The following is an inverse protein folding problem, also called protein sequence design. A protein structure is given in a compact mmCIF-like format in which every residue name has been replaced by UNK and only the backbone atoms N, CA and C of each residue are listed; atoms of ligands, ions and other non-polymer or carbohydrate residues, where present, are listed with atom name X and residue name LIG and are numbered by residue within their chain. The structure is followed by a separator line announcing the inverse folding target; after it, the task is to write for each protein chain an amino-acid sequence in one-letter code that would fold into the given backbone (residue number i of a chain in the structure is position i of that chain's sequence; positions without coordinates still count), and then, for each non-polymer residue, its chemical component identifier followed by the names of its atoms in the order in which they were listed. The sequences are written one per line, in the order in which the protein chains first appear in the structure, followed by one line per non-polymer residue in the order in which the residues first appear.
data_IF_494450152961
#
_entry.id   IF_494450152961
#
_cell.length_a   1.000
_cell.length_b   1.000
_cell.length_c   1.000
_cell.angle_alpha   90.00
_cell.angle_beta   90.00
_cell.angle_gamma   90.00
#
_symmetry.space_group_name_H-M   'P 1'
#
loop_
_entity.id
_entity.type
_entity.pdbx_description
1 polymer ?
#
# COMPACT_ATOMS: atom_id res chain seq x y z
N UNK A 1 4.69 -0.56 6.11
CA UNK A 1 5.29 0.25 7.27
C UNK A 1 5.06 -0.63 8.52
N UNK A 2 4.38 -0.56 9.23
CA UNK A 2 4.63 -1.57 10.46
C UNK A 2 5.30 -2.89 10.18
N UNK A 3 4.98 -3.79 9.20
CA UNK A 3 5.44 -5.33 9.06
C UNK A 3 7.27 -4.69 8.76
N UNK A 4 7.86 -4.17 8.32
CA UNK A 4 9.28 -3.81 8.38
C UNK A 4 9.80 -2.74 9.46
N UNK A 5 9.03 -3.22 10.64
CA UNK A 5 9.42 -2.38 12.04
C UNK A 5 9.92 -0.50 12.25
N UNK A 6 8.86 -0.12 10.74
CA UNK A 6 9.03 1.50 11.23
C UNK A 6 7.35 2.02 11.27
N UNK A 7 7.70 2.98 11.99
CA UNK A 7 6.64 3.95 12.57
C UNK A 7 5.88 4.56 11.84
N UNK A 8 4.71 4.60 11.46
CA UNK A 8 3.94 4.90 10.62
C UNK A 8 3.54 6.64 11.28
N UNK A 9 3.12 6.63 12.60
CA UNK A 9 3.40 7.97 13.10
C UNK A 9 3.88 9.35 12.74
N UNK A 10 5.06 8.75 12.67
CA UNK A 10 6.82 9.32 12.20
C UNK A 10 6.98 9.04 10.86
N UNK A 11 6.87 8.41 9.77
CA UNK A 11 6.75 8.01 8.47
C UNK A 11 8.15 9.25 7.47
N UNK A 12 8.52 10.47 8.06
CA UNK A 12 9.43 11.18 7.45
C UNK A 12 8.70 12.82 7.71
N UNK A 13 9.49 13.67 6.58
CA UNK A 13 9.05 15.03 6.90
C UNK A 13 8.32 15.42 5.66
N UNK A 14 7.34 16.20 5.73
CA UNK A 14 7.24 17.13 3.97
C UNK A 14 7.88 17.83 3.80
N UNK A 15 7.51 18.79 2.81
CA UNK A 15 8.63 20.11 2.48
C UNK A 15 8.31 20.96 3.43
N UNK A 16 7.71 21.49 3.74
CA UNK A 16 7.56 22.43 5.12
C UNK A 16 8.07 21.88 6.47
N UNK A 17 8.68 20.51 6.00
CA UNK A 17 9.29 20.00 7.90
C UNK A 17 8.61 19.81 8.84
N UNK A 18 6.85 19.33 8.62
CA UNK A 18 6.34 19.12 9.36
C UNK A 18 6.33 16.84 9.28
N UNK A 19 5.78 16.14 10.23
CA UNK A 19 6.11 15.06 10.51
C UNK A 19 5.16 14.31 9.60
N UNK A 20 5.20 13.09 8.95
CA UNK A 20 4.09 12.98 8.04
C UNK A 20 3.44 11.52 9.07
N UNK A 21 2.25 11.48 9.46
CA UNK A 21 1.69 10.78 10.40
C UNK A 21 0.74 9.64 9.00
N UNK A 22 1.02 9.23 8.84
CA UNK A 22 0.80 7.85 8.14
C UNK A 22 -0.95 7.68 8.31
N UNK A 23 -1.36 7.12 10.08
CA UNK A 23 -2.17 7.01 10.75
C UNK A 23 -3.03 7.96 10.61
N UNK A 24 -3.25 9.12 11.04
CA UNK A 24 -3.69 10.36 10.85
C UNK A 24 -4.55 11.14 9.48
N UNK A 25 -3.31 10.62 8.38
CA UNK A 25 -3.56 10.97 7.11
C UNK A 25 -4.79 10.58 6.51
N UNK A 26 -4.66 8.92 6.87
CA UNK A 26 -4.78 7.73 6.05
C UNK A 26 -6.82 7.41 7.05
N UNK A 27 -7.01 7.51 8.01
CA UNK A 27 -7.91 7.61 9.06
C UNK A 27 -8.65 9.06 9.46
N UNK A 28 -8.32 9.29 10.61
CA UNK A 28 -9.15 10.32 11.49
C UNK A 28 -8.66 11.33 11.12
N UNK A 29 -8.07 12.02 10.46
CA UNK A 29 -7.75 13.30 9.86
C UNK A 29 -7.95 13.69 8.33
N UNK A 30 -8.31 12.48 8.00
CA UNK A 30 -8.79 12.32 6.11
C UNK A 30 -9.03 13.72 6.30
N UNK A 31 -8.98 14.13 4.74
CA UNK A 31 -9.39 15.44 4.47
C UNK A 31 -11.12 15.55 4.55
N UNK A 32 -11.55 16.57 5.32
CA UNK A 32 -12.88 17.09 5.45
C UNK A 32 -13.64 17.11 4.59
N UNK A 33 -13.15 17.40 3.00
CA UNK A 33 -13.71 17.90 2.10
C UNK A 33 -14.82 16.42 1.14
N UNK A 34 -13.75 15.68 1.47
CA UNK A 34 -14.18 14.61 1.19
C UNK A 34 -14.21 13.20 1.95
N UNK A 35 -15.19 12.08 2.05
CA UNK A 35 -16.20 10.99 2.99
C UNK A 35 -14.66 10.07 2.73
N UNK A 36 -14.18 9.80 4.19
CA UNK A 36 -13.88 8.16 4.15
C UNK A 36 -14.18 7.30 3.31
N UNK A 37 -15.84 7.65 2.86
CA UNK A 37 -16.19 6.56 2.57
C UNK A 37 -16.00 6.58 0.60
N UNK A 38 -15.59 8.07 0.21
CA UNK A 38 -15.67 8.42 -0.91
C UNK A 38 -14.88 7.48 -2.28
N UNK A 39 -14.27 6.36 -1.61
CA UNK A 39 -13.70 4.78 -2.15
C UNK A 39 -15.16 3.61 -2.30
N UNK A 40 -16.13 3.79 -1.27
CA UNK A 40 -16.90 2.91 -1.23
C UNK A 40 -16.58 2.78 0.28
N UNK A 41 -17.27 1.21 0.70
CA UNK A 41 -16.93 0.88 2.35
C UNK A 41 -15.70 0.19 2.27
N UNK A 42 -14.68 0.24 1.14
CA UNK A 42 -13.25 0.14 1.73
C UNK A 42 -12.28 1.07 2.46
N UNK A 43 -13.06 2.85 2.40
CA UNK A 43 -12.41 3.52 3.06
C UNK A 43 -12.87 3.20 4.42
N UNK A 44 -13.65 3.09 4.49
CA UNK A 44 -14.04 2.52 6.08
C UNK A 44 -13.37 1.61 6.87
N UNK A 45 -13.21 0.55 5.72
CA UNK A 45 -12.77 -1.17 5.97
C UNK A 45 -11.09 -0.83 6.64
N UNK A 46 -10.20 0.35 5.74
CA UNK A 46 -8.89 -0.49 6.01
C UNK A 46 -8.82 0.66 6.95
N UNK A 47 -9.55 2.30 7.62
CA UNK A 47 -9.06 2.88 8.14
C UNK A 47 -9.14 2.42 9.21
N UNK A 48 -10.09 1.49 9.52
CA UNK A 48 -10.96 0.68 10.83
C UNK A 48 -9.31 -0.29 11.37
N UNK A 49 -8.81 -0.97 10.23
CA UNK A 49 -7.91 -1.87 10.12
C UNK A 49 -6.78 -1.06 10.90
N UNK A 50 -6.23 0.01 9.99
CA UNK A 50 -5.20 0.64 10.16
C UNK A 50 -5.09 1.09 11.68
N UNK A 51 -6.49 1.82 12.72
CA UNK A 51 -6.21 2.41 13.76
C UNK A 51 -6.20 1.06 14.79
N UNK A 52 -6.55 0.00 14.45
CA UNK A 52 -6.61 -1.26 15.09
C UNK A 52 -5.44 -1.96 15.25
N UNK A 53 -4.33 -2.03 14.26
CA UNK A 53 -3.04 -2.43 13.89
C UNK A 53 -2.35 -2.28 14.48
N UNK A 54 -2.11 -0.94 15.33
CA UNK A 54 -1.28 -0.55 16.70
C UNK A 54 -2.06 -0.13 17.58
N UNK A 55 -3.44 -0.59 17.90
CA UNK A 55 -4.02 0.47 18.49
C UNK A 55 -3.78 2.13 19.03
N UNK A 56 -4.08 2.20 17.88
CA UNK A 56 -3.28 3.59 18.24
C UNK A 56 -4.76 4.50 18.35
N UNK A 57 -4.56 5.57 19.24
CA UNK A 57 -5.54 6.54 20.32
C UNK A 57 -5.93 7.66 18.64
N UNK A 58 -7.37 8.02 18.77
CA UNK A 58 -7.87 9.17 17.98
C UNK A 58 -7.95 10.04 18.75
N UNK A 59 -7.73 11.29 18.69
CA UNK A 59 -7.86 12.34 19.60
C UNK A 59 -9.48 12.91 19.66
N UNK A 60 -9.78 13.75 20.63
CA UNK A 60 -11.09 13.75 21.12
C UNK A 60 -11.81 14.73 19.79
N UNK A 61 -10.66 15.47 19.22
CA UNK A 61 -11.26 16.35 18.22
C UNK A 61 -11.16 16.12 16.78
N UNK A 62 -10.83 14.61 16.56
CA UNK A 62 -10.95 14.09 15.06
C UNK A 62 -12.00 14.05 14.08
N UNK A 63 -11.67 14.51 12.76
CA UNK A 63 -12.53 14.25 11.56
C UNK A 63 -13.65 12.87 12.10
N UNK A 64 -12.75 12.38 12.50
CA UNK A 64 -13.68 10.81 12.64
C UNK A 64 -13.27 10.15 13.74
N UNK A 65 -14.54 9.69 14.52
CA UNK A 65 -13.88 8.46 15.62
C UNK A 65 -13.86 7.08 15.47
N UNK A 66 -13.29 6.45 16.42
CA UNK A 66 -13.76 5.08 15.67
C UNK A 66 -14.50 4.47 15.58
N UNK A 67 -15.54 4.91 16.67
CA UNK A 67 -16.98 3.89 16.69
C UNK A 67 -17.86 4.85 15.65
N UNK A 68 -17.51 5.81 15.00
CA UNK A 68 -17.96 6.52 13.46
C UNK A 68 -17.77 5.57 12.79
N UNK A 69 -16.49 5.37 12.38
CA UNK A 69 -16.17 4.22 11.51
C UNK A 69 -16.54 2.98 11.62
N UNK A 70 -16.19 2.38 12.74
CA UNK A 70 -17.19 0.93 12.91
C UNK A 70 -18.91 1.21 12.47
N UNK A 71 -19.35 2.14 13.06
CA UNK A 71 -20.90 2.19 12.84
C UNK A 71 -21.02 2.45 11.14
N UNK A 72 -20.14 3.04 10.44
CA UNK A 72 -20.53 3.26 8.88
C UNK A 72 -20.69 1.76 8.28
N UNK A 73 -19.32 1.25 9.00
CA UNK A 73 -19.13 -0.26 8.15
C UNK A 73 -20.47 -1.34 8.98
N UNK A 74 -20.84 -1.30 10.02
CA UNK A 74 -22.20 -1.80 10.33
C UNK A 74 -23.67 -1.85 9.82
N UNK A 75 -23.64 -0.07 9.15
CA UNK A 75 -24.79 0.22 9.01
C UNK A 75 -25.01 -0.13 7.28
N UNK A 76 -23.70 -0.20 6.37
CA UNK A 76 -23.72 -1.03 5.36
C UNK A 76 -23.83 -2.49 4.60
N UNK A 77 -24.09 -3.00 6.15
CA UNK A 77 -24.61 -4.58 6.19
C UNK A 77 -25.94 -4.93 5.52
N UNK A 78 -25.41 -5.62 4.27
CA UNK A 78 -26.87 -5.75 3.40
C UNK A 78 -27.78 -6.66 4.34
N UNK A 79 -29.07 -6.91 3.64
CA UNK A 79 -30.36 -8.17 4.37
C UNK A 79 -30.03 -9.56 3.84
N UNK A 80 -28.84 -9.80 2.86
CA UNK A 80 -28.59 -11.05 2.84
C UNK A 80 -27.48 -11.37 3.89
N UNK A 81 -26.56 -10.12 4.66
CA UNK A 81 -25.52 -10.46 5.68
C UNK A 81 -24.03 -10.21 4.89
N UNK A 82 -24.23 -10.05 4.05
CA UNK A 82 -22.69 -9.97 3.18
C UNK A 82 -22.64 -8.05 3.27
N UNK A 83 -21.54 -7.83 2.87
CA UNK A 83 -20.95 -6.41 2.05
C UNK A 83 -20.65 -5.97 1.17
N UNK A 84 -21.56 -4.77 0.87
CA UNK A 84 -20.71 -4.41 -0.73
C UNK A 84 -19.94 -3.03 -0.75
N UNK A 85 -19.47 -3.06 -1.78
CA UNK A 85 -18.55 -1.46 -2.22
C UNK A 85 -19.55 -0.76 -2.62
N UNK A 86 -20.99 -1.26 -2.64
CA UNK A 86 -21.85 -0.11 -3.03
C UNK A 86 -23.16 -0.29 -2.32
N UNK A 87 -24.07 0.39 -1.70
CA UNK A 87 -25.39 -0.41 -1.08
C UNK A 87 -26.09 -1.04 -2.04
N UNK A 88 -26.46 -2.15 -1.59
CA UNK A 88 -27.56 -3.13 -2.25
C UNK A 88 -26.92 -4.18 -3.36
N UNK A 89 -25.66 -4.56 -3.42
CA UNK A 89 -24.57 -5.65 -3.83
C UNK A 89 -23.95 -6.24 -3.14
N UNK A 90 -24.01 -6.98 -2.47
CA UNK A 90 -22.95 -7.64 -1.82
C UNK A 90 -22.18 -8.67 -2.33
N UNK A 91 -20.76 -8.65 -1.52
CA UNK A 91 -19.49 -9.07 -2.94
C UNK A 91 -18.59 -9.83 -1.34
N UNK A 92 -18.51 -11.06 -1.97
CA UNK A 92 -17.34 -12.08 -1.15
C UNK A 92 -16.27 -11.21 -0.57
N UNK A 93 -15.71 -10.45 -1.71
CA UNK A 93 -14.14 -9.73 -1.32
C UNK A 93 -13.94 -8.76 -0.10
N UNK A 94 -15.57 -7.65 -0.77
CA UNK A 94 -16.06 -6.63 0.43
C UNK A 94 -16.54 -7.26 1.52
N UNK A 95 -17.30 -8.72 2.04
CA UNK A 95 -17.89 -8.88 3.00
C UNK A 95 -16.55 -9.63 3.90
N UNK A 96 -15.44 -9.98 3.02
CA UNK A 96 -14.64 -10.78 3.96
C UNK A 96 -13.26 -9.55 4.24
N UNK A 97 -13.38 -8.47 3.67
CA UNK A 97 -12.39 -7.53 4.23
C UNK A 97 -13.18 -6.32 4.96
N UNK A 98 -14.78 -6.76 5.32
CA UNK A 98 -15.56 -5.99 6.49
C UNK A 98 -15.47 -7.12 7.53
N UNK A 99 -15.25 -8.45 7.46
CA UNK A 99 -14.93 -9.37 8.74
C UNK A 99 -13.67 -9.56 8.86
N UNK A 100 -12.70 -8.70 8.69
CA UNK A 100 -11.31 -8.45 8.99
C UNK A 100 -11.18 -6.92 10.10
N UNK A 101 -11.89 -6.50 9.21
CA UNK A 101 -12.00 -4.92 10.61
C UNK A 101 -12.72 -5.51 11.28
N UNK A 102 -13.90 -6.38 11.76
CA UNK A 102 -14.75 -6.59 12.60
C UNK A 102 -14.24 -7.11 13.56
N UNK A 103 -13.71 -8.12 13.42
CA UNK A 103 -12.69 -9.17 14.16
C UNK A 103 -12.15 -8.91 15.58
N UNK A 104 -11.67 -7.57 15.86
CA UNK A 104 -11.62 -7.50 17.14
C UNK A 104 -12.87 -6.78 18.04
N UNK A 105 -14.21 -7.17 17.32
CA UNK A 105 -15.48 -6.40 17.73
C UNK A 105 -16.25 -7.66 17.79
N UNK A 106 -15.92 -8.56 17.07
CA UNK A 106 -16.47 -9.76 16.82
C UNK A 106 -18.16 -10.20 18.49
N UNK A 107 -17.16 -10.14 19.48
CA UNK A 107 -17.92 -10.40 20.60
C UNK A 107 -19.15 -9.50 20.86
N UNK A 108 -18.90 -8.20 20.59
CA UNK A 108 -19.88 -7.19 20.41
C UNK A 108 -20.93 -7.53 19.48
N UNK A 109 -20.11 -7.67 18.29
CA UNK A 109 -21.13 -7.56 17.12
C UNK A 109 -21.58 -9.20 16.43
N UNK A 110 -21.48 -9.99 17.19
CA UNK A 110 -21.55 -11.35 17.24
C UNK A 110 -22.50 -11.60 16.25
N UNK A 111 -23.89 -11.01 15.97
CA UNK A 111 -25.08 -11.04 15.38
C UNK A 111 -24.54 -10.68 13.46
N UNK A 112 -24.33 -9.84 13.63
CA UNK A 112 -23.66 -9.20 12.39
C UNK A 112 -22.53 -10.19 11.52
N UNK A 113 -21.64 -10.63 12.71
CA UNK A 113 -20.14 -11.21 11.81
C UNK A 113 -21.11 -12.92 11.57
N UNK A 114 -21.88 -13.65 12.26
CA UNK A 114 -22.52 -14.53 11.84
C UNK A 114 -23.08 -14.69 10.69
N UNK A 115 -24.06 -13.36 10.38
CA UNK A 115 -24.75 -12.95 9.03
C UNK A 115 -23.28 -13.18 8.21
N UNK A 116 -22.34 -12.29 8.09
CA UNK A 116 -21.39 -12.31 7.05
C UNK A 116 -20.80 -13.26 6.47
N UNK A 117 -20.38 -14.52 7.93
CA UNK A 117 -20.15 -15.83 8.01
C UNK A 117 -21.10 -16.53 7.14
N UNK A 118 -22.09 -16.53 7.09
CA UNK A 118 -23.71 -17.39 6.77
C UNK A 118 -22.90 -16.69 5.32
N UNK A 119 -23.30 -15.76 5.23
CA UNK A 119 -22.93 -15.12 3.11
C UNK A 119 -21.97 -15.71 2.83
N UNK A 120 -20.89 -15.55 3.35
CA UNK A 120 -19.25 -16.22 2.76
C UNK A 120 -19.98 -17.89 2.47
N UNK A 121 -20.48 -18.56 3.32
CA UNK A 121 -20.18 -20.00 3.55
C UNK A 121 -21.38 -20.45 2.14
N UNK A 122 -22.61 -19.37 2.04
CA UNK A 122 -23.50 -19.58 0.93
C UNK A 122 -22.76 -19.23 -0.64
N UNK A 123 -21.90 -18.85 -0.68
CA UNK A 123 -20.96 -18.01 -2.16
C UNK A 123 -19.55 -19.07 -2.20
N UNK A 124 -19.34 -19.52 -1.60
CA UNK A 124 -18.62 -20.79 -1.62
C UNK A 124 -18.66 -21.98 -2.55
N UNK A 125 -18.22 -22.21 -3.38
CA UNK A 125 -18.50 -22.96 -4.58
C UNK A 125 -18.18 -24.16 -4.06
N UNK A 126 -18.91 -25.64 -5.01
CA UNK A 126 -18.30 -26.88 -4.43
C UNK A 126 -17.10 -27.14 -4.66
N UNK A 127 -16.01 -26.42 -5.28
CA UNK A 127 -14.74 -26.42 -5.09
C UNK A 127 -14.10 -26.04 -3.91
N UNK A 128 -14.65 -25.46 -3.26
CA UNK A 128 -14.19 -24.69 -2.23
C UNK A 128 -13.71 -22.94 -2.22
N UNK A 129 -13.46 -22.88 -3.35
CA UNK A 129 -13.33 -21.36 -3.63
C UNK A 129 -14.16 -20.59 -3.77
N UNK A 130 -14.00 -19.22 -4.10
CA UNK A 130 -15.36 -18.28 -4.02
C UNK A 130 -15.08 -17.09 -5.52
N UNK A 131 -16.75 -17.01 -5.91
CA UNK A 131 -16.69 -16.02 -7.18
C UNK A 131 -17.04 -14.44 -6.15
N UNK A 132 -16.50 -13.53 -6.98
CA UNK A 132 -16.67 -12.12 -6.95
C UNK A 132 -16.81 -11.10 -8.04
N UNK A 133 -18.13 -10.53 -8.33
CA UNK A 133 -18.13 -10.03 -8.98
C UNK A 133 -18.29 -11.09 -10.35
N UNK A 134 -18.75 -12.50 -10.61
CA UNK A 134 -19.19 -13.01 -11.73
C UNK A 134 -17.89 -13.68 -12.02
N UNK A 135 -16.14 -13.18 -11.24
CA UNK A 135 -15.16 -14.30 -11.12
C UNK A 135 -14.56 -15.02 -10.24
N UNK A 136 -14.41 -15.94 -10.41
CA UNK A 136 -13.65 -17.21 -9.06
C UNK A 136 -12.11 -16.62 -9.44
N UNK A 137 -11.73 -16.40 -8.25
CA UNK A 137 -10.50 -15.85 -8.12
C UNK A 137 -9.36 -16.34 -6.39
N UNK A 138 -8.38 -16.25 -7.34
CA UNK A 138 -7.20 -16.87 -6.01
C UNK A 138 -7.74 -15.53 -4.81
N UNK A 139 -7.40 -14.29 -5.40
CA UNK A 139 -7.91 -13.00 -4.63
C UNK A 139 -8.70 -13.18 -3.48
N UNK A 140 -9.98 -13.40 -3.97
CA UNK A 140 -11.35 -13.59 -3.48
C UNK A 140 -11.12 -14.85 -2.65
N UNK A 141 -10.20 -15.96 -2.89
CA UNK A 141 -10.23 -17.09 -2.14
C UNK A 141 -8.98 -16.47 -0.68
N UNK A 142 -8.11 -15.57 -0.91
CA UNK A 142 -7.60 -15.19 -0.22
C UNK A 142 -7.98 -14.03 0.96
N UNK A 143 -8.87 -13.40 0.82
CA UNK A 143 -9.65 -12.41 1.45
C UNK A 143 -10.50 -13.06 2.21
N UNK A 144 -11.08 -13.87 1.63
CA UNK A 144 -12.21 -15.00 2.71
C UNK A 144 -10.94 -15.68 3.50
N UNK A 145 -9.99 -16.79 3.29
CA UNK A 145 -9.04 -17.11 4.24
C UNK A 145 -8.60 -15.86 5.34
N UNK A 146 -8.04 -15.03 5.04
CA UNK A 146 -7.84 -14.24 6.11
C UNK A 146 -8.67 -13.58 6.89
N UNK A 147 -10.02 -13.11 6.39
CA UNK A 147 -11.15 -13.11 6.92
C UNK A 147 -11.39 -14.23 8.45
N UNK A 148 -11.48 -15.49 8.12
CA UNK A 148 -11.10 -16.78 8.68
C UNK A 148 -10.52 -16.64 9.90
N UNK A 149 -9.08 -16.53 9.29
CA UNK A 149 -8.03 -16.62 10.27
C UNK A 149 -8.50 -15.60 11.27
N UNK A 150 -8.81 -14.41 10.99
CA UNK A 150 -8.59 -12.85 11.70
C UNK A 150 -10.10 -12.97 13.01
N UNK A 151 -10.87 -13.87 12.75
CA UNK A 151 -12.11 -14.26 13.65
C UNK A 151 -11.67 -15.45 14.18
N UNK A 152 -10.61 -16.57 14.10
CA UNK A 152 -10.12 -17.41 15.08
C UNK A 152 -10.95 -18.62 14.29
N UNK A 153 -11.19 -18.54 13.18
CA UNK A 153 -12.03 -19.81 12.47
C UNK A 153 -10.83 -20.28 11.32
N UNK A 154 -10.79 -21.50 11.52
CA UNK A 154 -9.73 -22.76 10.93
C UNK A 154 -10.07 -23.05 9.30
N UNK A 155 -9.79 -22.10 8.36
CA UNK A 155 -10.38 -22.33 7.05
C UNK A 155 -10.43 -24.05 6.14
N UNK A 156 -9.91 -24.93 7.08
CA UNK A 156 -9.16 -25.64 6.67
C UNK A 156 -10.61 -26.97 7.12
N UNK A 157 -11.27 -26.98 8.03
CA UNK A 157 -11.95 -27.74 8.95
C UNK A 157 -13.16 -27.51 9.62
N UNK A 158 -13.49 -25.55 9.46
CA UNK A 158 -14.56 -25.14 10.02
C UNK A 158 -16.28 -26.01 9.48
N UNK A 159 -16.95 -26.67 9.42
CA UNK A 159 -18.31 -27.11 8.54
C UNK A 159 -18.82 -26.15 7.79
N UNK A 160 -18.65 -25.12 8.11
CA UNK A 160 -19.59 -23.80 7.49
C UNK A 160 -18.76 -24.07 5.99
N UNK A 161 -17.14 -23.88 5.61
CA UNK A 161 -16.33 -23.73 4.75
C UNK A 161 -15.58 -25.01 4.23
N UNK A 162 -16.46 -26.26 4.27
CA UNK A 162 -15.90 -27.39 4.30
C UNK A 162 -16.98 -27.79 3.25
N UNK A 163 -16.78 -27.84 2.07
CA UNK A 163 -17.66 -28.50 0.35
C UNK A 163 -17.28 -29.63 0.06
N UNK A 164 -17.57 -30.50 -0.97
CA UNK A 164 -18.01 -31.70 -1.43
C UNK A 164 -15.96 -31.33 -2.18
N UNK A 165 -15.72 -30.40 -2.76
CA UNK A 165 -14.41 -30.63 -3.22
C UNK A 165 -13.39 -29.73 -2.36
N UNK A 166 -13.62 -29.74 -1.45
CA UNK A 166 -12.91 -28.63 -0.78
C UNK A 166 -12.82 -27.93 0.20
N UNK A 167 -11.88 -27.74 1.20
CA UNK A 167 -12.20 -26.60 2.11
C UNK A 167 -11.81 -25.15 1.75
N UNK A 168 -11.95 -24.01 2.54
CA UNK A 168 -11.62 -22.79 1.74
C UNK A 168 -9.98 -22.73 1.43
N UNK A 169 -9.51 -23.00 1.99
CA UNK A 169 -7.85 -23.20 1.74
C UNK A 169 -8.20 -24.44 1.03
N UNK A 170 -8.46 -25.36 0.52
CA UNK A 170 -8.20 -26.09 -0.83
C UNK A 170 -8.69 -25.51 -1.58
N UNK A 171 -9.53 -24.45 -2.02
CA UNK A 171 -10.14 -23.45 -2.90
C UNK A 171 -9.04 -22.35 -3.18
N UNK A 172 -8.25 -21.92 -2.38
CA UNK A 172 -7.28 -20.86 -2.75
C UNK A 172 -6.44 -21.70 -2.82
N UNK A 173 -5.84 -23.09 -2.48
CA UNK A 173 -4.46 -24.00 -3.40
C UNK A 173 -4.92 -24.41 -4.91
N UNK A 174 -6.18 -24.69 -5.00
CA UNK A 174 -6.49 -24.81 -6.34
C UNK A 174 -5.59 -23.70 -7.24
N UNK A 175 -5.64 -22.55 -7.33
CA UNK A 175 -4.85 -21.34 -8.43
C UNK A 175 -3.41 -21.32 -8.12
N UNK A 176 -2.78 -22.76 -7.17
CA UNK A 176 -1.16 -22.57 -6.70
C UNK A 176 -0.91 -22.82 -8.39
N UNK A 177 0.40 -22.35 -9.25
CA UNK A 177 0.58 -22.99 -10.19
C UNK A 177 2.23 -23.79 -9.75
N UNK A 178 2.75 -24.68 -10.64
CA UNK A 178 4.27 -25.61 -10.63
C UNK A 178 5.50 -24.88 -10.03
N UNK A 179 5.00 -23.33 -10.10
CA UNK A 179 6.29 -22.74 -9.65
C UNK A 179 6.25 -22.33 -8.31
N UNK A 180 5.00 -22.48 -7.55
CA UNK A 180 4.76 -22.21 -6.05
C UNK A 180 4.22 -21.08 -6.22
N UNK A 181 4.30 -19.91 -6.86
CA UNK A 181 2.92 -18.64 -7.38
C UNK A 181 1.75 -19.17 -7.56
N UNK A 182 0.89 -17.98 -7.64
CA UNK A 182 -0.88 -18.16 -7.85
C UNK A 182 -0.67 -17.02 -9.16
N UNK A 183 -2.20 -17.97 -9.95
CA UNK A 183 -2.02 -17.47 -10.94
C UNK A 183 -3.92 -16.79 -10.52
N UNK A 184 -4.28 -15.35 -11.42
CA UNK A 184 -5.58 -14.72 -10.73
C UNK A 184 -6.94 -15.70 -11.12
N UNK A 185 -6.76 -16.60 -12.18
CA UNK A 185 -7.62 -17.38 -12.55
C UNK A 185 -7.13 -18.57 -13.14
N UNK A 186 -8.44 -19.41 -12.88
CA UNK A 186 -7.78 -20.84 -12.69
C UNK A 186 -7.16 -21.34 -14.41
N UNK A 187 -5.84 -21.83 -14.39
CA UNK A 187 -5.47 -21.79 -15.51
C UNK A 187 -4.43 -21.15 -16.42
N UNK A 188 -4.68 -19.36 -16.08
CA UNK A 188 -3.66 -18.38 -16.12
C UNK A 188 -1.97 -18.71 -15.85
N UNK A 189 -1.28 -17.96 -16.07
CA UNK A 189 0.16 -17.89 -15.95
C UNK A 189 -0.06 -17.03 -14.09
N UNK A 190 1.00 -17.21 -13.82
CA UNK A 190 1.16 -16.90 -12.22
C UNK A 190 1.28 -15.06 -12.47
N UNK A 191 0.71 -14.75 -11.35
CA UNK A 191 0.20 -13.29 -11.25
C UNK A 191 0.80 -12.54 -10.30
N UNK A 192 1.28 -12.05 -10.24
CA UNK A 192 2.10 -10.85 -8.87
C UNK A 192 1.17 -10.74 -7.88
N UNK A 193 0.11 -10.11 -7.76
CA UNK A 193 -1.10 -10.18 -7.26
C UNK A 193 -1.68 -11.20 -6.27
N UNK A 194 -2.53 -12.01 -7.65
CA UNK A 194 -2.56 -13.04 -6.91
C UNK A 194 -1.87 -13.51 -5.99
N UNK A 195 -0.06 -13.78 -6.41
CA UNK A 195 0.75 -14.94 -5.20
C UNK A 195 0.79 -13.80 -4.08
N UNK A 196 0.86 -12.50 -3.72
CA UNK A 196 1.59 -11.86 -2.26
C UNK A 196 -0.35 -11.73 -2.14
N UNK A 197 -1.29 -12.13 -2.24
CA UNK A 197 -2.95 -11.81 -1.31
C UNK A 197 -2.57 -13.40 -0.97
N UNK A 198 -2.26 -14.25 -2.13
CA UNK A 198 -1.88 -15.35 -1.25
C UNK A 198 -1.59 -15.89 -0.20
N UNK A 199 0.37 -15.26 -0.39
CA UNK A 199 0.94 -15.29 0.61
C UNK A 199 0.22 -14.46 1.38
N UNK A 200 -0.43 -13.63 1.86
CA UNK A 200 -0.94 -13.00 3.06
C UNK A 200 -2.03 -14.20 3.93
N UNK A 201 -2.46 -14.59 3.11
CA UNK A 201 -3.80 -15.51 3.43
C UNK A 201 -2.95 -16.53 4.33
N UNK A 202 -1.63 -16.94 3.82
CA UNK A 202 -0.80 -18.35 3.93
C UNK A 202 -0.37 -17.98 5.56
N UNK A 203 -0.13 -16.21 5.64
CA UNK A 203 0.86 -15.70 6.62
C UNK A 203 -0.80 -15.88 7.62
N UNK A 204 -1.75 -15.48 7.53
CA UNK A 204 -2.97 -15.63 8.41
C UNK A 204 -2.93 -16.78 8.95
N UNK A 205 -3.14 -17.54 8.23
CA UNK A 205 -3.02 -19.02 8.71
C UNK A 205 -1.70 -19.24 9.43
N UNK A 206 -0.57 -19.58 8.94
CA UNK A 206 0.04 -19.48 10.26
C UNK A 206 0.19 -19.15 11.47
N UNK A 207 -0.12 -17.34 11.56
CA UNK A 207 -0.46 -16.79 12.45
C UNK A 207 -1.70 -17.66 13.50
N UNK A 208 -2.58 -18.04 13.00
CA UNK A 208 -4.05 -18.60 13.50
C UNK A 208 -3.21 -19.98 14.54
N UNK A 209 -2.25 -20.78 13.17
CA UNK A 209 -1.65 -22.13 13.85
C UNK A 209 -1.26 -21.98 15.03
N UNK A 210 -0.45 -20.36 14.95
CA UNK A 210 0.44 -20.27 16.19
C UNK A 210 0.09 -19.22 17.47
N UNK A 211 -0.87 -19.31 17.32
CA UNK A 211 -1.81 -18.09 18.41
C UNK A 211 -1.40 -17.30 18.62
N UNK A 212 -0.33 -16.27 17.18
CA UNK A 212 0.11 -15.06 17.15
C UNK A 212 -0.85 -14.30 17.02
N UNK A 213 -2.35 -14.17 16.61
CA UNK A 213 -3.20 -13.07 16.44
C UNK A 213 -3.33 -13.01 15.50
N UNK A 214 -3.93 -11.79 14.91
CA UNK A 214 -4.28 -11.20 13.26
C UNK A 214 -3.50 -10.98 12.56
N UNK A 215 -3.83 -11.18 11.03
CA UNK A 215 -2.52 -10.81 10.36
C UNK A 215 -2.04 -9.41 10.45
N UNK A 216 -3.13 -8.53 10.70
CA UNK A 216 -3.00 -6.68 10.50
C UNK A 216 -2.66 -6.87 12.37
N UNK A 217 -1.91 -7.41 13.32
CA UNK A 217 -2.18 -7.18 14.70
C UNK A 217 -0.53 -6.61 15.18
N UNK A 218 -0.13 -5.77 14.78
CA UNK A 218 1.41 -5.69 15.44
C UNK A 218 1.49 -4.37 16.52
N UNK A 219 0.66 -4.51 17.79
CA UNK A 219 0.78 -3.88 18.66
C UNK A 219 1.61 -4.66 19.40
N UNK A 220 2.25 -5.57 19.41
CA UNK A 220 3.45 -5.83 19.98
C UNK A 220 4.83 -6.19 19.08
N UNK A 221 4.69 -5.28 18.26
CA UNK A 221 5.93 -5.14 17.42
C UNK A 221 6.49 -3.97 17.29
N UNK A 222 7.89 -4.06 17.89
CA UNK A 222 9.07 -2.51 18.02
C UNK A 222 8.90 -2.09 17.22
N UNK A 223 8.41 -1.07 16.55
CA UNK A 223 8.33 0.23 15.47
C UNK A 223 9.14 1.23 16.49
N UNK A 224 10.33 1.50 14.62
CA UNK A 224 11.19 2.87 14.99
C UNK A 224 10.83 3.51 14.17
N UNK A 225 10.95 5.23 14.78
CA UNK A 225 10.62 6.27 13.72
C UNK A 225 11.42 6.20 12.59
N UNK A 226 10.88 6.86 11.73
CA UNK A 226 12.16 6.58 10.22
C UNK A 226 12.76 7.84 10.28
N UNK A 227 14.13 7.73 10.59
CA UNK A 227 15.13 8.50 10.56
C UNK A 227 15.26 8.71 8.80
N UNK A 228 15.08 9.41 8.29
CA UNK A 228 15.69 9.82 6.74
C UNK A 228 17.24 9.52 6.51
N UNK A 229 17.65 8.48 5.93
CA UNK A 229 18.92 8.51 6.08
C UNK A 229 19.37 10.22 5.03
N UNK A 230 20.01 10.71 5.60
CA UNK A 230 20.54 12.36 5.51
C UNK A 230 21.95 11.56 4.25
N UNK A 231 20.81 11.88 3.24
CA UNK A 231 22.14 11.95 1.64
C UNK A 231 22.36 13.41 1.79
N UNK A 232 23.55 13.28 2.33
CA UNK A 232 24.33 14.28 2.33
C UNK A 232 24.51 14.74 0.88
N UNK A 233 24.16 14.93 0.16
CA UNK A 233 24.05 16.24 -0.97
C UNK A 233 25.59 16.29 -1.19
N UNK A 234 26.05 15.97 -2.35
CA UNK A 234 27.71 16.78 -1.73
C UNK A 234 28.16 17.38 -2.65
N UNK A 235 27.62 18.62 -1.88
CA UNK A 235 28.01 19.73 -2.01
C UNK A 235 29.42 20.18 -2.37
N UNK A 236 30.01 19.62 -1.30
CA UNK A 236 31.77 19.48 -2.03
C UNK A 236 31.74 19.08 -3.80
N UNK A 237 31.77 18.63 -4.05
CA UNK A 237 31.53 17.50 -5.41
C UNK A 237 31.15 19.22 -6.55
N UNK A 238 29.85 19.60 -6.08
CA UNK A 238 28.93 20.50 -6.98
C UNK A 238 30.20 22.00 -6.64
N UNK A 239 30.11 22.24 -5.59
CA UNK A 239 31.04 23.39 -5.36
C UNK A 239 32.77 22.60 -5.91
N UNK A 240 33.42 21.79 -6.26
CA UNK A 240 34.34 21.58 -7.11
C UNK A 240 34.36 21.90 -9.03
N UNK A 241 32.75 21.03 -8.88
CA UNK A 241 32.66 21.19 -10.79
C UNK A 241 32.25 22.70 -10.78
N UNK A 242 31.69 23.54 -10.31
CA UNK A 242 31.58 24.95 -10.16
C UNK A 242 32.73 25.99 -10.34
N UNK A 243 33.60 25.14 -9.31
CA UNK A 243 35.08 26.39 -9.59
C UNK A 243 35.72 25.73 -10.85
N UNK A 244 35.81 24.19 -11.24
CA UNK A 244 36.73 23.83 -12.47
C UNK A 244 35.98 24.82 -13.81
N UNK A 245 34.47 24.77 -13.55
CA UNK A 245 33.89 25.73 -14.90
C UNK A 245 33.95 26.42 -15.08
N UNK A 246 34.06 27.73 -14.07
CA UNK A 246 34.50 28.90 -14.17
C UNK A 246 36.08 29.17 -14.29
N UNK A 247 37.14 28.18 -13.91
CA UNK A 247 38.80 28.77 -14.26
C UNK A 247 38.75 27.76 -15.78
N UNK A 248 38.08 27.31 -16.22
CA UNK A 248 38.02 26.60 -17.58
C UNK A 248 36.93 28.04 -18.77
N UNK A 249 36.29 28.93 -18.03
CA UNK A 249 36.17 30.20 -18.74
C UNK A 249 36.65 30.86 -18.30
N UNK A 250 37.35 31.22 -17.41
CA UNK A 250 38.27 32.63 -17.20
C UNK A 250 39.73 31.90 -18.04
N UNK A 251 40.63 30.52 -18.17
CA UNK A 251 41.28 30.28 -19.65
C UNK A 251 40.95 30.22 -21.03
N UNK A 252 39.51 30.10 -21.07
CA UNK A 252 39.19 30.35 -22.58
C UNK A 252 39.00 31.83 -22.55
N UNK A 253 38.81 32.74 -21.97
CA UNK A 253 39.04 33.56 -21.95
C UNK A 253 40.37 34.62 -21.99
N UNK A 254 40.94 34.27 -21.18
CA UNK A 254 42.79 34.22 -21.38
C UNK A 254 43.12 34.21 -22.77
N UNK A 255 42.87 32.73 -23.11
CA UNK A 255 43.19 32.22 -24.62
C UNK A 255 42.98 33.36 -25.51
N UNK A 256 41.87 33.65 -25.46
CA UNK A 256 41.03 34.53 -26.81
C UNK A 256 41.54 35.94 -26.56
N UNK A 257 41.94 36.79 -25.23
CA UNK A 257 42.46 37.91 -25.10
C UNK A 257 44.00 37.61 -25.67
N UNK A 258 45.01 36.65 -25.57
CA UNK A 258 46.22 36.08 -26.19
C UNK A 258 46.44 36.15 -27.65
N UNK A 259 45.20 35.15 -28.14
CA UNK A 259 45.35 34.92 -29.65
C UNK A 259 44.48 36.75 -30.00
N UNK A 260 44.14 37.23 -29.67
CA UNK A 260 43.52 38.58 -30.23
C UNK A 260 44.76 39.39 -30.46
N UNK A 261 45.42 39.21 -29.61
CA UNK A 261 46.85 40.58 -29.30
C UNK A 261 48.11 39.73 -30.64
N UNK A 262 48.07 38.54 -31.06
CA UNK A 262 49.12 38.21 -31.67
C UNK A 262 48.66 38.70 -33.05
N UNK A 263 47.22 38.37 -33.59
CA UNK A 263 46.58 38.85 -34.39
C UNK A 263 46.93 40.13 -35.01
N UNK A 264 47.06 40.86 -33.80
CA UNK A 264 46.61 42.76 -34.35
C UNK A 264 48.29 43.01 -34.19
N UNK A 265 49.47 42.51 -34.02
CA UNK A 265 50.81 42.64 -34.37
C UNK A 265 51.09 42.14 -35.80
N UNK A 266 50.42 41.34 -36.66
CA UNK A 266 50.54 40.66 -37.79
C UNK A 266 50.13 41.97 -39.05
N UNK A 267 49.23 42.65 -38.71
CA UNK A 267 48.04 43.23 -39.41
C UNK A 267 49.15 44.68 -39.67
N UNK A 268 49.74 45.18 -38.96
CA UNK A 268 50.46 46.49 -38.59
C UNK A 268 51.81 46.95 -39.08
N UNK A 269 52.11 45.37 -40.12
CA UNK A 269 54.03 45.48 -40.81
C UNK A 269 53.87 45.49 -42.16
N UNK A 270 52.70 45.82 -42.97
CA UNK A 270 52.95 45.61 -44.46
C UNK A 270 51.38 46.83 -44.99
N UNK A 271 52.19 48.33 -44.42
CA UNK A 271 52.47 48.97 -45.39
C UNK A 271 53.35 50.41 -45.42
N UNK A 272 54.55 50.08 -45.84
CA UNK A 272 55.27 50.73 -46.29
C UNK A 272 56.10 50.15 -48.05
N UNK A 273 55.52 51.09 -48.83
CA UNK A 273 56.49 51.09 -49.55
C UNK A 273 56.03 50.60 -51.75
N UNK A 274 55.70 51.48 -52.06
CA UNK A 274 56.01 52.23 -53.35
C UNK A 274 55.27 53.21 -53.69
N UNK A 275 56.01 54.29 -53.95
CA UNK A 275 55.80 55.63 -54.89
C UNK A 275 56.81 55.36 -56.01
N UNK A 276 56.29 55.87 -56.89
CA UNK A 276 56.79 56.33 -58.51
C UNK A 276 57.10 56.14 -59.40
N UNK A 277 56.07 56.24 -60.45
CA UNK A 277 57.15 56.75 -62.12
C UNK A 277 56.22 56.10 -63.19
N UNK A 278 55.68 56.47 -64.10
CA UNK A 278 55.97 56.46 -65.18
C UNK A 278 54.65 57.71 -65.74
#
# INVERSE_FOLDING_TARGET
VMALGADPTCFGTDAQGQAIDLIADGTYAWDTTESLGTQGLNGWIFALITLDAGAYSVPENAGYTRQEILDAILAAQEPDGGFGLVAGASDVDITAMALQALAPYQERYASEVEQALAYLSAEQTAQGDFISYGTASAESCAQVVMALCALGVDPRTDDRFVKAGGSALDGLLLYQTDTGAFCHILGDEANLLATEQAGLALCALGRLEEGAGRLYDFTDTPLQAYEPKQTRFPYGIVAAVAVLGVGLVILWVWKGKVYGRNNKKTDSGSEKGHCRKG
#
